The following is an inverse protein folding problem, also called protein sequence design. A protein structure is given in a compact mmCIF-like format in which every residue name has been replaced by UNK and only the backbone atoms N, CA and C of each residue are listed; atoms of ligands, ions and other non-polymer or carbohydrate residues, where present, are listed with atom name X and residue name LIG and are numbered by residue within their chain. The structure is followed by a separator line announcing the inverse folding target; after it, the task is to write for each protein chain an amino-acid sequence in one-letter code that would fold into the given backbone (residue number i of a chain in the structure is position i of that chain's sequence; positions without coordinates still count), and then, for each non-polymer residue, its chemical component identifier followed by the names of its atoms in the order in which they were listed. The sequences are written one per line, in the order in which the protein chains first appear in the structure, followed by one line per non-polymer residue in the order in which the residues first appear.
data_IF_377920601482
#
_entry.id   IF_377920601482
#
_cell.length_a   1.000
_cell.length_b   1.000
_cell.length_c   1.000
_cell.angle_alpha   90.00
_cell.angle_beta   90.00
_cell.angle_gamma   90.00
#
_symmetry.space_group_name_H-M   'P 1'
#
loop_
_entity.id
_entity.type
_entity.pdbx_description
1 polymer ?
#
# COMPACT_ATOMS: atom_id res chain seq x y z
N UNK A 1 -50.14 28.59 -50.25
CA UNK A 1 -50.84 26.67 -50.18
C UNK A 1 -48.97 26.38 -49.53
N UNK A 2 -47.99 26.28 -50.43
CA UNK A 2 -46.76 25.42 -50.34
C UNK A 2 -46.31 26.26 -48.96
N UNK A 3 -46.33 27.71 -48.60
CA UNK A 3 -45.65 27.97 -47.60
C UNK A 3 -45.85 27.21 -46.31
N UNK A 4 -47.49 26.98 -45.94
CA UNK A 4 -48.18 26.91 -44.72
C UNK A 4 -47.75 25.15 -44.23
N UNK A 5 -48.02 24.75 -45.71
CA UNK A 5 -47.24 22.88 -45.57
C UNK A 5 -45.73 22.85 -45.28
N UNK A 6 -44.92 23.85 -45.45
CA UNK A 6 -43.70 24.02 -45.05
C UNK A 6 -43.17 23.90 -43.30
N UNK A 7 -44.28 25.27 -42.59
CA UNK A 7 -44.37 25.64 -41.48
C UNK A 7 -44.99 24.70 -40.43
N UNK A 8 -45.94 23.83 -41.46
CA UNK A 8 -46.36 22.70 -40.51
C UNK A 8 -46.32 21.32 -40.00
N UNK A 9 -44.81 21.17 -41.43
CA UNK A 9 -43.67 20.18 -40.98
C UNK A 9 -42.95 20.71 -39.96
N UNK A 10 -42.33 21.89 -40.12
CA UNK A 10 -41.11 22.19 -39.39
C UNK A 10 -41.67 22.26 -37.73
N UNK A 11 -43.22 22.69 -37.52
CA UNK A 11 -43.78 22.59 -36.35
C UNK A 11 -43.60 21.10 -35.61
N UNK A 12 -44.27 20.22 -36.76
CA UNK A 12 -44.15 18.77 -36.51
C UNK A 12 -42.19 18.15 -36.29
N UNK A 13 -41.83 18.83 -36.68
CA UNK A 13 -40.18 18.40 -36.37
C UNK A 13 -39.69 18.60 -35.08
N UNK A 14 -40.41 20.34 -34.26
CA UNK A 14 -39.99 20.72 -33.61
C UNK A 14 -40.29 20.06 -31.85
N UNK A 15 -41.68 19.03 -32.27
CA UNK A 15 -42.86 18.99 -31.58
C UNK A 15 -42.14 17.54 -31.14
N UNK A 16 -41.66 17.00 -31.78
CA UNK A 16 -40.46 15.24 -32.37
C UNK A 16 -39.43 15.54 -31.06
N UNK A 17 -38.80 16.80 -31.36
CA UNK A 17 -37.41 16.91 -30.59
C UNK A 17 -37.57 17.11 -29.59
N UNK A 18 -38.88 17.93 -28.79
CA UNK A 18 -39.33 18.12 -26.98
C UNK A 18 -40.00 16.57 -26.22
N UNK A 19 -40.13 15.41 -26.97
CA UNK A 19 -40.53 14.46 -26.50
C UNK A 19 -39.78 13.22 -26.48
N UNK A 20 -37.95 13.79 -26.38
CA UNK A 20 -37.12 12.71 -26.52
C UNK A 20 -36.36 12.81 -25.47
N UNK A 21 -36.51 14.08 -24.15
CA UNK A 21 -36.12 14.18 -23.10
C UNK A 21 -36.95 13.46 -22.06
N UNK A 22 -37.40 12.33 -22.34
CA UNK A 22 -37.85 11.18 -21.02
C UNK A 22 -36.52 10.71 -20.39
N UNK A 23 -36.51 10.72 -19.69
CA UNK A 23 -35.41 10.03 -18.67
C UNK A 23 -35.12 8.92 -19.06
N UNK A 24 -33.99 8.31 -19.59
CA UNK A 24 -33.54 7.01 -19.53
C UNK A 24 -33.30 6.62 -18.19
N UNK A 25 -34.68 6.12 -18.00
CA UNK A 25 -34.03 4.94 -17.05
C UNK A 25 -33.50 3.88 -17.08
N UNK A 26 -31.80 3.63 -16.97
CA UNK A 26 -31.56 2.68 -17.16
C UNK A 26 -32.06 1.39 -16.51
N UNK A 27 -32.93 0.66 -17.17
CA UNK A 27 -33.58 -0.19 -16.66
C UNK A 27 -32.35 -1.38 -16.90
N UNK A 28 -31.74 -1.39 -16.32
CA UNK A 28 -31.05 -2.34 -16.48
C UNK A 28 -30.06 -2.79 -14.84
N UNK A 29 -30.45 -1.85 -14.07
CA UNK A 29 -30.27 -2.27 -12.69
C UNK A 29 -30.72 -3.54 -12.36
N UNK A 30 -30.46 -4.86 -12.74
CA UNK A 30 -30.51 -6.18 -11.90
C UNK A 30 -31.11 -5.85 -10.38
N UNK A 31 -32.54 -5.95 -10.21
CA UNK A 31 -32.98 -5.76 -8.45
C UNK A 31 -32.29 -6.89 -7.43
N UNK A 32 -31.00 -7.07 -7.93
CA UNK A 32 -30.17 -7.81 -7.25
C UNK A 32 -29.11 -6.48 -6.47
N UNK A 33 -28.62 -7.17 -5.06
CA UNK A 33 -27.41 -6.39 -4.45
C UNK A 33 -26.40 -6.72 -5.48
N UNK A 34 -25.68 -6.14 -5.44
CA UNK A 34 -24.16 -6.33 -5.87
C UNK A 34 -23.55 -5.99 -4.87
N UNK A 35 -22.46 -7.47 -4.41
CA UNK A 35 -21.39 -7.46 -2.98
C UNK A 35 -20.28 -7.74 -3.78
N UNK A 36 -19.26 -6.84 -2.91
CA UNK A 36 -17.90 -7.56 -3.86
C UNK A 36 -17.20 -7.55 -2.62
N UNK A 37 -16.43 -8.78 -2.20
CA UNK A 37 -15.45 -9.04 -1.46
C UNK A 37 -13.97 -9.36 -1.75
N UNK A 38 -12.59 -9.21 -1.01
CA UNK A 38 -11.56 -9.21 -1.36
C UNK A 38 -11.38 -10.87 -1.14
N UNK A 39 -11.29 -11.36 -0.13
CA UNK A 39 -10.86 -12.75 0.12
C UNK A 39 -12.02 -13.89 0.22
N UNK A 40 -11.44 -15.11 0.40
CA UNK A 40 -12.40 -16.25 0.28
C UNK A 40 -13.54 -16.10 1.72
N UNK A 41 -12.80 -15.67 2.81
CA UNK A 41 -13.68 -16.14 4.05
C UNK A 41 -14.81 -15.24 4.01
N UNK A 42 -14.83 -14.16 3.83
CA UNK A 42 -15.68 -12.50 3.36
C UNK A 42 -16.67 -13.02 2.06
N UNK A 43 -16.48 -14.00 1.50
CA UNK A 43 -17.07 -14.13 0.30
C UNK A 43 -18.15 -15.31 0.98
N UNK A 44 -17.61 -16.33 1.62
CA UNK A 44 -18.09 -17.45 2.60
C UNK A 44 -19.13 -16.87 3.32
N UNK A 45 -18.75 -15.83 4.18
CA UNK A 45 -19.36 -15.56 5.48
C UNK A 45 -20.66 -14.67 4.92
N UNK A 46 -20.39 -13.88 3.72
CA UNK A 46 -21.48 -13.37 2.71
C UNK A 46 -22.50 -14.26 2.30
N UNK A 47 -22.33 -15.34 1.70
CA UNK A 47 -23.30 -16.24 1.18
C UNK A 47 -23.78 -16.87 2.51
N UNK A 48 -23.50 -17.37 3.26
CA UNK A 48 -23.45 -17.87 4.49
C UNK A 48 -25.10 -17.40 4.80
N UNK A 49 -24.64 -16.06 5.17
CA UNK A 49 -25.95 -14.93 6.04
C UNK A 49 -26.47 -15.39 4.85
N UNK A 50 -26.87 -14.60 3.31
CA UNK A 50 -27.60 -14.87 2.26
C UNK A 50 -28.77 -15.48 2.04
N UNK A 51 -28.09 -17.47 2.75
CA UNK A 51 -28.47 -18.61 2.25
C UNK A 51 -29.45 -18.35 0.97
N UNK A 52 -30.98 -18.57 1.32
CA UNK A 52 -31.49 -19.14 0.28
C UNK A 52 -32.10 -17.59 -0.53
N UNK A 53 -31.29 -16.56 0.02
CA UNK A 53 -31.88 -14.73 -0.68
C UNK A 53 -30.34 -15.00 -1.25
N UNK A 54 -29.37 -15.41 -1.71
CA UNK A 54 -28.05 -15.70 -3.00
C UNK A 54 -28.80 -15.28 -4.22
N UNK A 55 -29.95 -15.79 -4.64
CA UNK A 55 -30.27 -15.79 -6.01
C UNK A 55 -30.51 -14.38 -5.95
N UNK A 56 -31.13 -13.56 -4.89
CA UNK A 56 -31.12 -11.78 -4.87
C UNK A 56 -30.08 -11.19 -4.55
N UNK A 57 -29.02 -11.73 -4.65
CA UNK A 57 -27.51 -10.93 -4.60
C UNK A 57 -26.24 -11.75 -6.14
N UNK A 58 -25.93 -10.61 -6.26
CA UNK A 58 -24.26 -10.54 -7.05
C UNK A 58 -23.12 -10.19 -6.14
N UNK A 59 -22.93 -11.61 -5.66
CA UNK A 59 -21.26 -11.34 -5.00
C UNK A 59 -20.05 -12.17 -5.56
N UNK A 60 -19.46 -10.84 -5.75
CA UNK A 60 -18.15 -11.10 -6.20
C UNK A 60 -16.80 -11.08 -5.54
N UNK A 61 -16.02 -12.36 -5.60
CA UNK A 61 -15.03 -12.36 -5.15
C UNK A 61 -13.70 -11.93 -5.56
N UNK A 62 -12.88 -10.72 -5.37
CA UNK A 62 -11.59 -10.52 -6.33
C UNK A 62 -10.66 -11.22 -6.40
N UNK A 63 -9.92 -11.92 -5.44
CA UNK A 63 -9.04 -12.49 -5.67
C UNK A 63 -9.83 -14.42 -6.19
N UNK A 64 -10.03 -14.44 -6.35
CA UNK A 64 -10.83 -15.85 -6.96
C UNK A 64 -9.84 -16.84 -7.71
N UNK A 65 -8.63 -15.84 -8.08
CA UNK A 65 -7.82 -16.98 -9.56
C UNK A 65 -6.49 -17.75 -8.36
N UNK A 66 -6.73 -17.92 -6.84
CA UNK A 66 -5.55 -18.24 -6.05
C UNK A 66 -3.97 -16.88 -6.31
N UNK A 67 -4.60 -15.90 -6.51
CA UNK A 67 -3.54 -14.54 -6.47
C UNK A 67 -3.55 -14.23 -4.70
N UNK A 68 -2.29 -13.98 -3.98
CA UNK A 68 -1.90 -13.86 -2.43
C UNK A 68 -2.48 -12.06 -2.55
N UNK A 69 -3.15 -13.11 -1.06
CA UNK A 69 -3.76 -11.06 -0.80
C UNK A 69 -2.64 -9.63 -1.00
N UNK A 70 -1.36 -10.37 -0.67
CA UNK A 70 -0.07 -9.59 -0.35
C UNK A 70 0.14 -9.04 -1.21
N UNK A 71 -0.33 -9.58 -2.56
CA UNK A 71 0.41 -8.96 -3.96
C UNK A 71 -0.38 -9.23 -4.86
N UNK A 72 -2.07 -8.95 -4.36
CA UNK A 72 -2.77 -8.48 -5.11
C UNK A 72 -2.85 -7.03 -5.61
N UNK A 73 -3.13 -7.10 -7.31
CA UNK A 73 -3.66 -5.51 -7.63
C UNK A 73 -4.48 -5.50 -8.10
N UNK A 74 -5.13 -4.65 -7.79
CA UNK A 74 -7.18 -4.62 -8.89
C UNK A 74 -6.70 -4.32 -10.01
N UNK A 75 -7.42 -4.68 -11.02
CA UNK A 75 -7.77 -4.65 -12.43
C UNK A 75 -8.80 -3.18 -12.21
N UNK A 76 -8.75 -2.61 -13.89
CA UNK A 76 -9.44 -1.83 -13.73
C UNK A 76 -10.91 -1.94 -13.82
N UNK A 77 -11.43 -3.35 -14.37
CA UNK A 77 -12.74 -3.84 -14.02
C UNK A 77 -13.40 -4.38 -12.66
N UNK A 78 -12.10 -4.51 -11.97
CA UNK A 78 -12.44 -4.70 -10.39
C UNK A 78 -12.83 -3.46 -9.60
N UNK A 79 -11.80 -2.57 -10.43
CA UNK A 79 -12.44 -0.88 -9.56
C UNK A 79 -13.92 -0.10 -10.17
N UNK A 80 -14.31 -1.15 -11.29
CA UNK A 80 -15.70 -0.30 -11.71
C UNK A 80 -16.82 -1.43 -10.81
N UNK A 81 -15.96 -2.60 -10.61
CA UNK A 81 -17.36 -3.27 -9.80
C UNK A 81 -17.50 -3.10 -8.54
N UNK A 82 -16.30 -2.17 -7.81
CA UNK A 82 -16.27 -2.04 -6.13
C UNK A 82 -17.00 -0.50 -6.41
N UNK A 83 -16.81 0.38 -7.36
CA UNK A 83 -17.58 1.33 -7.83
C UNK A 83 -19.07 1.70 -7.83
N UNK A 84 -19.77 0.47 -8.31
CA UNK A 84 -20.71 0.00 -8.47
C UNK A 84 -21.60 -0.77 -7.79
N UNK A 85 -21.23 -1.05 -6.44
CA UNK A 85 -21.63 -1.96 -5.99
C UNK A 85 -22.21 -1.15 -4.88
N UNK A 86 -23.22 -2.48 -3.72
CA UNK A 86 -24.22 -1.83 -2.54
C UNK A 86 -23.22 -2.17 -1.13
N UNK A 87 -22.40 -3.16 -1.13
CA UNK A 87 -21.59 -3.94 0.16
C UNK A 87 -20.33 -3.80 -0.66
N UNK A 88 -18.91 -3.61 0.14
CA UNK A 88 -17.84 -4.34 -0.19
C UNK A 88 -17.25 -4.33 1.10
N UNK A 89 -16.49 -5.28 0.90
CA UNK A 89 -15.74 -6.02 2.18
C UNK A 89 -15.03 -6.46 1.79
N UNK A 90 -13.51 -5.86 2.60
CA UNK A 90 -12.58 -5.93 2.37
C UNK A 90 -11.52 -6.32 3.76
N UNK A 91 -10.45 -6.52 4.06
CA UNK A 91 -9.06 -6.94 4.83
C UNK A 91 -9.11 -5.46 5.91
N UNK A 92 -8.36 -4.77 4.97
CA UNK A 92 -7.62 -3.49 5.42
C UNK A 92 -6.23 -4.13 5.95
N UNK A 93 -5.35 -2.64 6.24
CA UNK A 93 -3.98 -3.23 6.30
C UNK A 93 -3.39 -2.85 5.12
N UNK A 94 -2.10 -2.81 5.06
CA UNK A 94 -1.22 -2.59 3.65
C UNK A 94 -1.21 -3.03 2.72
N UNK A 95 -1.81 -4.52 2.76
CA UNK A 95 -2.23 -5.22 1.34
C UNK A 95 -3.47 -4.57 0.92
N UNK A 96 -4.49 -3.60 1.39
CA UNK A 96 -5.25 -3.17 0.65
C UNK A 96 -5.39 -1.40 0.61
N UNK A 97 -4.06 -1.40 0.55
CA UNK A 97 -3.72 0.34 0.78
C UNK A 97 -4.03 0.79 -0.68
N UNK A 98 -4.99 0.03 -1.60
CA UNK A 98 -5.29 0.78 -2.98
C UNK A 98 -6.55 0.79 -2.90
N UNK A 99 -7.33 0.36 -2.07
CA UNK A 99 -8.75 0.44 -1.57
C UNK A 99 -9.12 1.84 -1.20
N UNK A 100 -8.52 2.98 -0.24
CA UNK A 100 -8.87 4.07 -0.46
C UNK A 100 -9.18 5.53 -1.32
N UNK A 101 -8.24 4.75 -2.71
CA UNK A 101 -7.91 5.66 -4.31
C UNK A 101 -9.36 4.91 -4.74
N UNK A 102 -9.41 3.83 -4.83
CA UNK A 102 -10.77 3.03 -5.63
C UNK A 102 -12.29 3.67 -4.85
N UNK A 103 -12.30 3.85 -3.53
CA UNK A 103 -13.39 4.59 -2.63
C UNK A 103 -13.62 6.02 -2.91
N UNK A 104 -12.57 7.06 -3.46
CA UNK A 104 -12.80 7.77 -3.09
C UNK A 104 -13.61 8.70 -4.63
N UNK A 105 -13.15 7.70 -5.49
CA UNK A 105 -14.09 7.77 -6.66
C UNK A 105 -14.99 7.44 -7.08
N UNK A 106 -15.75 5.83 -6.38
CA UNK A 106 -16.79 5.52 -6.37
C UNK A 106 -17.83 5.99 -6.85
N UNK A 107 -19.15 5.57 -8.01
CA UNK A 107 -20.06 5.88 -8.37
C UNK A 107 -21.02 6.08 -7.46
N UNK A 108 -21.15 4.41 -6.63
CA UNK A 108 -22.47 4.44 -5.70
C UNK A 108 -22.06 5.15 -4.48
N UNK A 109 -22.51 6.54 -4.07
CA UNK A 109 -22.18 6.71 -2.84
C UNK A 109 -22.93 6.51 -1.65
N UNK A 110 -23.90 5.66 -1.50
CA UNK A 110 -24.40 4.89 -0.63
C UNK A 110 -24.05 4.05 0.13
N UNK A 111 -22.70 3.36 -1.07
CA UNK A 111 -22.37 1.85 -0.60
C UNK A 111 -22.10 1.89 0.72
N UNK A 112 -22.21 0.42 1.19
CA UNK A 112 -21.76 -0.02 2.26
C UNK A 112 -20.18 -0.33 2.17
N UNK A 113 -19.59 -0.04 3.04
CA UNK A 113 -17.65 -0.74 3.34
C UNK A 113 -17.62 -0.96 4.55
N UNK A 114 -16.74 -2.26 4.47
CA UNK A 114 -16.68 -3.18 5.79
C UNK A 114 -15.16 -3.52 5.45
N UNK A 115 -14.33 -2.74 6.63
CA UNK A 115 -12.87 -2.96 6.61
C UNK A 115 -12.72 -3.50 7.94
N UNK A 116 -12.06 -5.02 7.92
CA UNK A 116 -12.50 -6.25 8.78
C UNK A 116 -11.37 -6.17 9.61
N UNK A 117 -10.40 -5.06 9.79
CA UNK A 117 -9.60 -4.84 10.72
C UNK A 117 -9.75 -3.41 11.73
N UNK A 118 -10.70 -2.35 10.81
CA UNK A 118 -11.66 -1.39 11.78
C UNK A 118 -12.82 -2.07 12.19
N UNK A 119 -13.30 -2.91 12.14
CA UNK A 119 -14.40 -4.00 12.45
C UNK A 119 -14.14 -4.39 13.72
N UNK A 120 -13.45 -4.97 13.55
CA UNK A 120 -12.49 -5.81 14.81
C UNK A 120 -11.66 -4.79 15.81
N UNK A 121 -10.94 -3.62 15.83
CA UNK A 121 -10.48 -2.48 16.47
C UNK A 121 -9.44 -2.91 17.55
N UNK A 122 -9.81 -3.26 18.67
CA UNK A 122 -8.86 -3.57 19.58
C UNK A 122 -8.27 -5.17 19.96
N UNK A 123 -9.14 -6.10 19.12
CA UNK A 123 -9.33 -7.41 18.63
C UNK A 123 -7.78 -7.42 17.65
N UNK A 124 -7.75 -6.53 16.89
CA UNK A 124 -6.51 -6.77 16.30
C UNK A 124 -5.33 -6.84 16.53
N UNK A 125 -4.38 -7.97 16.02
CA UNK A 125 -3.60 -7.95 17.03
C UNK A 125 -2.10 -7.20 15.52
N UNK A 126 -1.08 -7.02 16.05
CA UNK A 126 0.07 -6.92 15.45
C UNK A 126 1.31 -8.08 15.26
N UNK A 127 2.01 -7.76 14.19
CA UNK A 127 3.04 -8.72 13.88
C UNK A 127 3.82 -9.34 14.74
N UNK A 128 4.30 -10.21 15.40
CA UNK A 128 4.96 -10.55 16.37
C UNK A 128 6.33 -11.06 15.76
N UNK A 129 7.58 -10.60 15.52
CA UNK A 129 8.78 -11.78 15.19
C UNK A 129 9.40 -11.91 16.33
N UNK A 130 9.40 -13.47 16.22
CA UNK A 130 10.18 -14.40 17.46
C UNK A 130 11.43 -14.73 16.84
N UNK A 131 12.14 -15.26 18.04
CA UNK A 131 13.23 -15.91 17.61
C UNK A 131 13.38 -17.24 16.88
N UNK A 132 14.33 -17.02 15.65
CA UNK A 132 14.29 -18.21 14.85
C UNK A 132 13.71 -17.82 13.36
N UNK A 133 12.76 -16.38 13.24
CA UNK A 133 12.43 -15.92 12.50
C UNK A 133 12.88 -15.07 11.24
N UNK A 134 13.37 -16.14 9.72
CA UNK A 134 13.87 -14.53 8.96
C UNK A 134 12.91 -13.52 9.08
N UNK A 135 13.57 -12.03 9.62
CA UNK A 135 12.98 -11.32 9.20
C UNK A 135 13.06 -11.07 7.34
N UNK A 136 12.02 -10.98 6.94
CA UNK A 136 12.10 -10.54 5.35
C UNK A 136 12.32 -9.11 5.11
N UNK A 137 13.14 -8.98 4.55
CA UNK A 137 13.94 -7.44 3.84
C UNK A 137 12.90 -5.92 3.81
N UNK A 138 11.63 -5.90 4.29
CA UNK A 138 10.96 -4.67 4.37
C UNK A 138 11.28 -4.14 5.25
N UNK A 139 12.68 -4.03 6.12
CA UNK A 139 13.18 -3.03 7.30
C UNK A 139 13.39 -1.37 5.84
N UNK A 140 12.60 -0.55 6.11
CA UNK A 140 13.24 1.00 6.05
C UNK A 140 13.60 1.62 6.88
N UNK A 141 13.96 0.74 7.86
CA UNK A 141 14.82 1.25 9.14
C UNK A 141 15.73 0.25 9.27
N UNK A 142 17.02 0.77 8.57
CA UNK A 142 18.28 0.66 8.46
C UNK A 142 18.71 -0.87 9.80
N UNK A 143 18.02 -1.85 9.40
CA UNK A 143 19.08 -3.14 10.34
C UNK A 143 19.47 -3.66 9.11
N UNK A 144 20.25 -3.86 8.82
CA UNK A 144 21.27 -4.62 7.91
C UNK A 144 22.19 -5.52 8.60
N UNK A 145 21.11 -7.00 8.66
CA UNK A 145 22.21 -7.96 9.29
C UNK A 145 22.47 -8.77 8.14
N UNK A 146 22.07 -8.99 7.08
CA UNK A 146 23.03 -9.68 5.83
C UNK A 146 23.75 -8.91 5.40
N UNK A 147 25.36 -9.14 5.58
CA UNK A 147 26.19 -8.26 5.33
C UNK A 147 26.64 -8.42 4.29
N UNK A 148 25.81 -7.30 3.20
CA UNK A 148 26.66 -6.55 1.90
C UNK A 148 27.90 -7.42 1.63
N UNK A 149 28.31 -8.24 0.58
CA UNK A 149 29.66 -8.49 0.28
C UNK A 149 30.00 -7.96 -0.82
N UNK A 150 31.34 -7.68 -1.23
CA UNK A 150 31.44 -7.12 -2.58
C UNK A 150 31.56 -8.12 -3.84
N UNK A 151 31.23 -9.38 -3.50
CA UNK A 151 30.88 -9.95 -4.52
C UNK A 151 28.91 -9.98 -4.80
N UNK A 152 28.42 -9.15 -4.30
CA UNK A 152 27.21 -8.88 -4.37
C UNK A 152 26.63 -7.88 -5.02
N UNK A 153 28.01 -7.08 -5.26
CA UNK A 153 27.19 -5.76 -5.96
C UNK A 153 27.59 -5.80 -7.18
N UNK A 154 27.14 -5.86 -8.17
CA UNK A 154 26.93 -5.76 -9.36
C UNK A 154 26.77 -4.00 -10.25
N UNK A 155 28.22 -4.14 -10.88
CA UNK A 155 27.70 -2.91 -11.87
C UNK A 155 26.32 -2.47 -12.46
N UNK A 156 25.95 -1.10 -12.23
CA UNK A 156 24.87 -0.58 -12.67
C UNK A 156 25.10 0.08 -13.88
N UNK A 157 23.65 0.20 -15.08
CA UNK A 157 23.27 1.27 -15.86
C UNK A 157 22.61 2.59 -15.29
N UNK A 158 22.99 3.79 -16.06
CA UNK A 158 21.74 4.89 -15.67
C UNK A 158 20.31 4.44 -15.88
N UNK A 159 19.81 3.27 -16.38
CA UNK A 159 18.59 3.03 -16.54
C UNK A 159 17.89 2.36 -16.08
N UNK A 160 18.90 1.88 -14.95
CA UNK A 160 18.46 1.40 -13.23
C UNK A 160 17.41 2.55 -12.78
N UNK A 161 18.40 3.72 -12.49
CA UNK A 161 17.94 4.95 -12.05
C UNK A 161 16.93 5.56 -12.71
N UNK A 162 16.19 5.12 -14.56
CA UNK A 162 15.81 5.78 -14.73
C UNK A 162 13.85 6.32 -14.00
N UNK A 163 13.54 7.29 -14.69
CA UNK A 163 12.95 7.85 -13.93
C UNK A 163 12.94 9.41 -14.15
N UNK A 164 11.27 9.84 -12.84
CA UNK A 164 11.05 11.57 -12.79
C UNK A 164 11.54 11.43 -11.35
N UNK A 165 12.22 12.43 -10.60
CA UNK A 165 12.96 12.18 -9.31
C UNK A 165 12.78 14.04 -8.75
N UNK A 166 12.07 14.24 -7.33
CA UNK A 166 12.11 15.22 -6.72
C UNK A 166 12.47 15.51 -5.30
N UNK A 167 12.88 16.37 -5.17
CA UNK A 167 13.71 16.58 -3.98
C UNK A 167 12.92 17.14 -3.16
N UNK A 168 12.97 16.39 -1.73
CA UNK A 168 12.25 16.41 -0.51
C UNK A 168 12.96 17.91 -0.03
N UNK A 169 13.91 18.92 0.10
CA UNK A 169 14.28 19.59 0.86
C UNK A 169 13.22 20.84 0.09
N UNK A 170 12.95 21.09 -0.68
CA UNK A 170 11.95 22.45 -0.54
C UNK A 170 10.31 22.15 -0.16
N UNK A 171 9.88 20.68 0.83
CA UNK A 171 9.30 20.43 1.09
C UNK A 171 8.76 20.42 2.90
N UNK A 172 10.56 20.39 3.28
CA UNK A 172 10.92 21.03 4.37
C UNK A 172 10.87 22.38 4.69
N UNK A 173 11.48 23.27 3.94
CA UNK A 173 11.17 24.52 3.72
C UNK A 173 9.55 25.20 3.66
N UNK A 174 8.68 24.74 2.97
CA UNK A 174 7.34 24.92 3.17
C UNK A 174 6.33 24.59 4.01
N UNK A 175 7.14 23.96 4.99
CA UNK A 175 6.30 22.95 6.12
C UNK A 175 5.26 21.82 5.94
N UNK A 176 5.37 21.42 4.30
CA UNK A 176 4.59 20.42 4.34
C UNK A 176 5.24 18.91 4.83
N UNK A 177 6.43 18.65 5.65
CA UNK A 177 7.19 17.92 5.84
C UNK A 177 7.30 18.08 7.86
N UNK A 178 6.28 19.18 8.27
CA UNK A 178 6.09 19.67 9.36
C UNK A 178 5.81 18.31 10.61
N UNK A 179 5.14 17.11 10.00
CA UNK A 179 3.92 16.42 10.60
C UNK A 179 5.46 15.13 11.13
N UNK A 180 6.40 15.10 9.64
CA UNK A 180 7.24 13.82 9.59
C UNK A 180 8.36 14.51 10.96
N UNK A 181 8.57 15.72 10.51
CA UNK A 181 9.59 16.08 11.79
C UNK A 181 8.84 15.72 13.37
N UNK A 182 7.73 15.79 13.56
CA UNK A 182 6.93 15.96 14.57
C UNK A 182 7.09 14.50 15.28
N UNK A 183 6.85 13.40 14.14
CA UNK A 183 6.50 12.11 14.49
C UNK A 183 7.79 11.66 14.78
N UNK A 184 8.76 12.23 14.02
CA UNK A 184 10.36 11.60 14.71
C UNK A 184 10.55 12.14 16.17
N UNK A 185 10.54 13.64 16.47
CA UNK A 185 10.53 13.57 17.96
C UNK A 185 9.69 12.93 18.64
N UNK A 186 8.79 12.51 18.30
CA UNK A 186 7.44 11.76 19.70
C UNK A 186 8.64 10.12 19.74
N UNK A 187 9.64 9.87 18.58
CA UNK A 187 10.01 8.02 18.43
C UNK A 187 11.22 8.44 19.12
N UNK A 188 11.97 9.46 19.40
CA UNK A 188 13.28 9.50 19.83
C UNK A 188 13.24 9.51 21.62
N UNK A 189 13.88 8.63 22.07
CA UNK A 189 14.04 7.98 23.23
C UNK A 189 14.68 9.40 24.40
N UNK A 190 15.48 10.67 23.61
CA UNK A 190 15.45 11.60 24.20
C UNK A 190 14.48 12.76 24.06
N UNK A 191 13.51 12.56 25.45
CA UNK A 191 12.53 13.58 25.19
C UNK A 191 12.69 14.88 25.00
N UNK A 192 13.88 15.59 25.16
CA UNK A 192 14.37 16.96 25.02
C UNK A 192 14.20 16.94 23.34
N UNK A 193 14.16 16.07 22.45
CA UNK A 193 14.27 16.21 21.03
C UNK A 193 13.27 16.89 20.38
N UNK A 194 13.19 17.63 19.68
CA UNK A 194 11.80 18.80 19.11
C UNK A 194 11.89 19.03 17.80
N UNK A 195 10.20 18.90 17.05
CA UNK A 195 10.28 19.13 15.73
C UNK A 195 11.13 20.01 15.21
N UNK A 196 11.63 20.91 15.77
CA UNK A 196 12.91 22.25 15.15
C UNK A 196 13.48 21.77 15.06
N UNK A 197 14.17 20.66 16.51
CA UNK A 197 15.60 20.22 16.30
C UNK A 197 15.57 19.14 15.17
N UNK A 198 14.80 18.32 14.22
CA UNK A 198 14.40 17.49 13.10
C UNK A 198 14.63 18.41 12.20
N UNK A 199 13.43 18.93 11.99
CA UNK A 199 13.49 20.03 11.03
C UNK A 199 14.65 21.01 10.63
N UNK A 200 15.67 21.29 11.31
CA UNK A 200 16.80 22.04 11.16
C UNK A 200 18.08 20.81 10.79
N UNK A 201 17.80 19.72 11.58
CA UNK A 201 19.11 19.14 10.96
C UNK A 201 18.45 18.03 9.61
N UNK A 202 17.21 18.04 9.17
CA UNK A 202 17.02 17.57 7.73
C UNK A 202 17.04 18.60 6.94
N UNK A 203 16.64 20.08 7.30
CA UNK A 203 16.93 20.99 6.33
C UNK A 203 18.57 21.03 5.90
N UNK A 204 19.24 21.20 6.96
CA UNK A 204 20.70 21.16 6.54
C UNK A 204 21.53 19.91 6.16
N UNK A 205 20.57 18.22 5.83
CA UNK A 205 21.07 17.29 5.32
C UNK A 205 20.67 16.96 3.97
N UNK A 206 19.36 17.04 4.26
CA UNK A 206 18.57 17.29 2.54
C UNK A 206 19.10 18.24 1.66
N UNK A 207 19.72 19.57 1.90
CA UNK A 207 19.84 20.57 1.45
C UNK A 207 20.55 20.30 -0.36
N UNK A 208 20.23 20.91 -0.97
CA UNK A 208 20.41 20.40 -2.87
C UNK A 208 19.67 21.51 -3.73
N UNK A 209 20.15 21.85 -4.60
CA UNK A 209 20.42 23.31 -5.67
C UNK A 209 19.48 22.71 -6.60
N UNK A 210 19.06 21.19 -7.03
CA UNK A 210 18.06 20.70 -7.87
C UNK A 210 16.86 20.81 -7.19
N UNK A 211 15.77 20.80 -7.52
CA UNK A 211 14.41 20.62 -7.23
C UNK A 211 13.94 19.59 -7.65
N UNK A 212 14.38 19.41 -9.22
CA UNK A 212 14.21 17.75 -9.83
C UNK A 212 15.21 17.30 -10.94
N UNK A 213 15.08 15.78 -10.79
CA UNK A 213 16.06 15.12 -11.80
C UNK A 213 15.46 14.66 -12.51
N UNK A 214 15.35 14.38 -13.97
CA UNK A 214 14.69 13.27 -15.24
C UNK A 214 15.80 12.53 -15.42
N UNK A 215 15.52 11.12 -15.85
CA UNK A 215 16.88 10.80 -16.04
C UNK A 215 16.30 9.38 -17.30
N UNK A 216 16.76 9.55 -18.47
CA UNK A 216 16.08 8.85 -19.53
C UNK A 216 17.04 8.57 -20.64
N UNK A 217 17.16 7.06 -20.73
CA UNK A 217 18.50 6.30 -21.04
C UNK A 217 19.82 7.12 -20.26
N UNK A 218 20.45 7.50 -21.39
CA UNK A 218 22.10 8.29 -20.58
C UNK A 218 22.40 9.34 -20.35
N UNK A 219 20.80 10.17 -20.64
CA UNK A 219 20.71 11.64 -20.07
C UNK A 219 20.12 11.99 -19.17
N UNK A 220 20.71 12.71 -18.11
CA UNK A 220 20.58 13.41 -16.86
C UNK A 220 20.10 14.73 -17.03
N UNK A 221 18.75 15.13 -16.97
CA UNK A 221 18.15 16.51 -16.85
C UNK A 221 18.41 16.95 -15.12
N UNK A 222 18.74 18.04 -15.09
CA UNK A 222 18.71 18.74 -13.78
C UNK A 222 18.23 20.29 -13.55
N UNK A 223 16.78 20.28 -13.26
CA UNK A 223 16.31 21.46 -12.73
C UNK A 223 15.85 22.14 -11.97
N UNK A 224 16.58 23.36 -11.88
CA UNK A 224 16.91 23.97 -10.50
C UNK A 224 15.60 24.83 -9.91
N UNK A 225 15.63 25.80 -8.85
CA UNK A 225 14.70 26.58 -8.49
C UNK A 225 14.10 27.74 -9.03
N UNK A 226 14.93 27.83 -9.65
CA UNK A 226 14.90 29.01 -10.81
C UNK A 226 14.35 28.54 -11.86
N UNK A 227 14.07 27.64 -12.17
CA UNK A 227 13.18 26.92 -13.07
C UNK A 227 14.53 26.58 -14.66
N UNK A 228 15.57 26.73 -14.21
CA UNK A 228 16.63 26.36 -14.94
C UNK A 228 16.98 24.91 -15.38
N UNK A 229 17.01 24.93 -16.35
CA UNK A 229 17.09 23.21 -16.94
C UNK A 229 18.69 22.89 -17.64
N UNK A 230 19.41 22.24 -17.09
CA UNK A 230 20.58 21.48 -17.59
C UNK A 230 20.30 20.13 -17.74
N UNK A 231 20.94 19.91 -19.47
CA UNK A 231 21.37 18.00 -19.28
C UNK A 231 21.94 17.94 -20.05
N UNK A 232 23.01 16.30 -19.59
CA UNK A 232 23.75 15.88 -20.72
C UNK A 232 23.90 14.77 -20.21
N UNK A 233 24.31 13.87 -21.32
CA UNK A 233 24.76 12.00 -21.39
C UNK A 233 25.78 11.57 -20.44
N UNK A 234 25.76 11.12 -19.70
CA UNK A 234 26.46 10.48 -18.34
C UNK A 234 27.03 8.88 -18.98
N UNK A 235 28.13 8.30 -18.50
CA UNK A 235 28.63 7.44 -18.36
C UNK A 235 29.24 6.70 -17.35
N UNK A 236 28.76 5.78 -17.10
CA UNK A 236 29.23 4.69 -15.54
C UNK A 236 30.65 4.74 -15.49
N UNK A 237 30.76 5.40 -14.17
CA UNK A 237 32.37 5.62 -14.23
C UNK A 237 32.73 4.33 -13.03
N UNK A 238 32.24 3.63 -12.52
CA UNK A 238 32.05 2.29 -11.67
C UNK A 238 31.29 2.52 -10.30
N UNK A 239 31.55 2.17 -9.12
CA UNK A 239 31.07 2.00 -7.85
C UNK A 239 31.75 1.82 -6.56
N UNK A 240 31.41 2.97 -5.32
CA UNK A 240 31.63 2.86 -4.30
C UNK A 240 31.16 2.38 -3.69
N UNK A 241 31.60 0.95 -2.29
CA UNK A 241 30.85 1.14 -1.55
C UNK A 241 31.17 1.73 -0.14
N UNK A 242 30.25 2.17 1.14
CA UNK A 242 30.37 3.16 2.10
C UNK A 242 30.53 1.88 3.31
N UNK A 243 31.59 2.10 4.01
CA UNK A 243 31.68 1.08 5.38
C UNK A 243 31.55 1.96 6.11
N UNK A 244 30.78 1.01 7.12
CA UNK A 244 31.12 1.49 8.73
C UNK A 244 32.52 1.10 9.37
N UNK A 245 32.43 2.03 10.52
CA UNK A 245 33.59 1.65 11.28
C UNK A 245 34.34 0.50 11.76
N UNK A 246 33.34 -1.00 11.49
CA UNK A 246 33.89 -1.89 11.65
C UNK A 246 34.25 -2.50 10.18
N UNK A 247 34.37 -1.72 9.12
CA UNK A 247 34.65 -1.89 7.61
C UNK A 247 33.91 -2.77 7.26
N UNK A 248 32.29 -2.81 7.41
CA UNK A 248 31.06 -3.65 6.86
C UNK A 248 30.22 -2.82 6.07
N UNK A 249 29.83 -3.22 4.51
CA UNK A 249 29.33 -2.26 3.54
C UNK A 249 27.73 -2.11 4.05
N UNK A 250 27.65 -0.70 4.34
CA UNK A 250 26.41 0.33 4.44
C UNK A 250 25.36 0.63 3.65
N UNK A 251 26.42 0.78 2.08
CA UNK A 251 25.56 1.45 0.94
C UNK A 251 26.61 1.46 -0.34
N UNK A 252 26.04 0.90 -1.32
CA UNK A 252 26.62 0.94 -2.67
C UNK A 252 26.72 2.43 -3.36
N UNK A 253 27.81 3.46 -3.72
CA UNK A 253 27.26 4.48 -4.42
C UNK A 253 27.66 4.47 -6.40
N UNK A 254 26.83 4.23 -6.78
CA UNK A 254 27.16 4.18 -8.17
C UNK A 254 27.36 5.62 -8.53
N UNK A 255 28.19 5.47 -9.28
CA UNK A 255 29.22 6.53 -10.24
C UNK A 255 28.89 6.70 -11.64
N UNK A 256 28.32 7.96 -11.81
CA UNK A 256 28.15 8.52 -13.49
C UNK A 256 29.33 10.02 -13.28
N UNK A 257 29.73 9.99 -14.72
CA UNK A 257 30.41 11.09 -14.81
C UNK A 257 30.05 11.90 -16.72
N UNK A 258 30.22 13.07 -16.39
CA UNK A 258 30.21 13.70 -17.76
C UNK A 258 31.33 14.57 -18.19
N UNK A 259 31.51 14.54 -19.40
CA UNK A 259 32.38 16.16 -20.08
C UNK A 259 31.51 16.97 -20.50
N UNK A 260 30.28 17.30 -20.52
CA UNK A 260 29.89 18.76 -20.97
C UNK A 260 30.53 19.56 -19.59
N UNK A 261 30.24 20.61 -20.00
CA UNK A 261 30.71 21.79 -19.25
C UNK A 261 29.63 22.55 -18.66
N UNK A 262 28.32 22.21 -19.08
CA UNK A 262 27.06 22.98 -18.15
C UNK A 262 26.74 22.48 -17.71
N UNK A 263 26.78 21.09 -16.85
CA UNK A 263 25.70 19.79 -16.20
C UNK A 263 26.67 19.84 -15.04
N UNK A 264 26.44 19.23 -13.83
CA UNK A 264 27.03 18.19 -12.91
C UNK A 264 27.98 17.52 -13.41
N UNK A 265 29.62 17.82 -13.05
CA UNK A 265 30.73 16.57 -13.52
C UNK A 265 30.44 15.25 -13.14
N UNK A 266 29.83 15.00 -11.61
CA UNK A 266 29.83 14.28 -11.35
C UNK A 266 28.77 13.84 -10.61
N UNK A 267 28.18 12.22 -10.89
CA UNK A 267 26.74 11.97 -10.01
C UNK A 267 26.99 10.89 -9.33
N UNK A 268 26.39 10.45 -7.76
CA UNK A 268 26.50 9.16 -7.44
C UNK A 268 25.16 8.94 -7.26
N UNK A 269 24.39 8.22 -7.45
CA UNK A 269 23.18 7.15 -6.65
C UNK A 269 23.78 6.17 -5.64
N UNK A 270 23.10 6.86 -4.50
CA UNK A 270 23.04 5.79 -3.12
C UNK A 270 21.73 4.82 -3.08
N UNK A 271 22.38 3.52 -3.45
CA UNK A 271 21.85 2.30 -3.12
C UNK A 271 21.91 1.73 -2.30
N UNK A 272 20.61 1.63 -1.65
CA UNK A 272 20.89 0.18 -0.47
C UNK A 272 20.64 -1.24 -0.18
N UNK A 273 20.85 -1.48 -1.71
CA UNK A 273 20.90 -2.60 -1.98
C UNK A 273 19.62 -3.20 -2.63
N UNK A 274 18.43 -2.71 -3.31
CA UNK A 274 17.24 -3.16 -3.81
C UNK A 274 17.27 -3.61 -4.91
N UNK A 275 16.78 -4.12 -5.80
CA UNK A 275 16.84 -4.39 -7.25
C UNK A 275 16.39 -3.22 -7.74
N UNK A 276 16.36 -3.06 -9.27
CA UNK A 276 16.84 -2.13 -10.20
C UNK A 276 15.41 -1.34 -10.43
N UNK A 277 14.84 -0.52 -10.31
CA UNK A 277 13.89 -0.57 -10.75
C UNK A 277 12.44 -0.58 -9.45
N UNK A 278 12.96 -0.74 -8.38
CA UNK A 278 11.65 -1.16 -7.39
C UNK A 278 11.89 0.33 -6.08
N UNK A 279 12.81 1.46 -6.43
CA UNK A 279 13.42 1.99 -5.46
C UNK A 279 11.86 3.19 -5.03
N UNK A 280 11.72 3.90 -4.44
CA UNK A 280 10.48 4.63 -4.07
C UNK A 280 11.37 6.14 -4.03
N UNK A 281 12.60 6.06 -3.47
CA UNK A 281 13.50 7.11 -3.88
C UNK A 281 15.12 6.57 -3.57
N UNK A 282 15.97 7.78 -4.19
CA UNK A 282 17.30 8.09 -3.92
C UNK A 282 17.88 9.09 -3.18
N UNK A 283 19.26 8.62 -2.74
CA UNK A 283 20.37 9.61 -2.23
C UNK A 283 20.76 9.71 -3.51
N UNK A 284 20.62 11.75 -4.51
CA UNK A 284 21.69 12.03 -5.26
C UNK A 284 22.46 12.76 -5.31
N UNK A 285 23.28 12.30 -5.32
CA UNK A 285 24.61 13.33 -5.01
C UNK A 285 25.32 13.72 -6.76
N UNK A 286 25.45 14.99 -6.58
CA UNK A 286 26.33 15.58 -7.64
C UNK A 286 27.11 17.13 -7.65
N UNK A 287 28.45 16.74 -8.44
CA UNK A 287 28.76 18.67 -8.20
C UNK A 287 29.86 18.44 -9.41
N UNK A 288 30.76 19.29 -9.23
CA UNK A 288 32.30 19.17 -10.33
C UNK A 288 33.35 18.87 -9.05
N UNK A 289 33.50 18.52 -8.03
CA UNK A 289 35.00 18.39 -7.13
C UNK A 289 35.33 16.87 -7.41
N UNK A 290 34.43 15.89 -8.13
CA UNK A 290 34.89 14.85 -7.86
C UNK A 290 34.23 13.67 -7.12
N UNK A 291 34.48 12.09 -7.55
CA UNK A 291 33.66 11.45 -6.49
C UNK A 291 34.45 11.32 -5.12
N UNK A 292 35.15 11.63 -4.67
CA UNK A 292 35.62 11.54 -3.25
C UNK A 292 35.23 12.94 -2.45
N UNK A 293 34.86 13.74 -3.10
CA UNK A 293 34.26 15.26 -2.84
C UNK A 293 32.71 14.91 -2.23
N UNK A 294 32.50 14.26 -3.44
CA UNK A 294 30.37 13.88 -3.34
C UNK A 294 30.47 12.09 -1.58
N UNK A 295 31.62 11.65 -1.93
CA UNK A 295 31.98 10.61 -0.79
C UNK A 295 32.12 11.24 0.51
N UNK A 296 32.27 12.47 0.53
CA UNK A 296 32.02 13.34 2.17
C UNK A 296 31.64 14.31 1.87
N UNK A 297 30.68 14.53 1.09
CA UNK A 297 29.52 15.26 1.43
C UNK A 297 28.99 15.09 2.79
N UNK A 298 28.62 16.44 3.81
CA UNK A 298 27.68 16.76 5.00
C UNK A 298 26.21 16.18 4.39
N UNK A 299 26.04 16.54 2.74
CA UNK A 299 24.29 16.41 2.68
C UNK A 299 24.44 14.87 2.38
N UNK A 300 22.90 14.94 2.48
CA UNK A 300 22.38 13.76 2.02
C UNK A 300 21.22 13.94 1.40
N UNK A 301 21.17 14.54 -0.61
CA UNK A 301 19.83 14.67 -0.88
C UNK A 301 19.15 13.66 -0.87
N UNK A 302 17.69 13.89 -1.02
CA UNK A 302 16.91 12.73 -0.61
C UNK A 302 15.83 13.28 -1.70
N UNK A 303 15.52 12.10 -2.56
CA UNK A 303 14.70 12.34 -3.66
C UNK A 303 13.92 10.80 -3.69
N UNK A 304 12.49 11.58 -4.23
CA UNK A 304 11.66 10.80 -4.54
C UNK A 304 10.68 11.08 -5.58
N UNK A 305 9.77 9.95 -6.19
CA UNK A 305 9.49 9.95 -7.36
C UNK A 305 8.50 11.00 -8.00
N UNK A 306 8.44 11.99 -8.74
CA UNK A 306 7.86 13.09 -9.05
C UNK A 306 6.76 12.80 -8.91
N UNK A 307 5.66 11.96 -9.04
CA UNK A 307 4.32 11.63 -9.29
C UNK A 307 3.76 11.55 -8.03
N UNK A 308 4.53 11.09 -6.62
CA UNK A 308 4.05 11.01 -5.37
C UNK A 308 3.58 12.48 -4.95
N UNK A 309 2.35 12.54 -4.27
CA UNK A 309 1.69 13.76 -4.16
C UNK A 309 1.91 13.94 -2.30
N UNK A 310 2.22 14.87 -1.72
CA UNK A 310 2.55 15.47 -0.54
C UNK A 310 2.19 14.77 0.54
N UNK A 311 0.86 14.04 0.40
CA UNK A 311 0.74 12.71 1.53
C UNK A 311 1.27 11.78 1.68
N UNK A 312 1.32 10.93 -0.07
CA UNK A 312 2.12 10.08 -0.15
C UNK A 312 3.69 9.62 0.06
N UNK A 313 4.13 11.39 0.07
CA UNK A 313 5.75 11.47 0.60
C UNK A 313 5.43 11.14 1.70
N UNK A 314 4.52 11.88 2.88
CA UNK A 314 4.40 11.90 4.49
C UNK A 314 4.42 10.05 4.89
N UNK A 315 3.41 9.52 4.03
CA UNK A 315 3.15 8.01 4.52
C UNK A 315 4.82 7.54 4.07
N UNK A 316 5.42 7.52 2.89
CA UNK A 316 6.64 7.07 2.61
C UNK A 316 7.75 7.29 3.86
N UNK A 317 7.64 8.58 4.58
CA UNK A 317 8.84 8.78 5.27
C UNK A 317 8.46 8.95 6.64
N UNK A 318 7.16 9.03 6.90
CA UNK A 318 6.82 7.98 8.18
C UNK A 318 7.00 6.63 8.27
N UNK A 319 7.31 6.25 7.47
CA UNK A 319 7.07 4.54 7.06
C UNK A 319 5.67 4.30 7.49
N UNK A 320 4.59 4.03 6.45
CA UNK A 320 3.66 3.66 7.08
C UNK A 320 3.80 3.58 8.64
N UNK A 321 3.37 4.52 9.34
CA UNK A 321 3.76 4.57 10.73
C UNK A 321 3.33 2.71 10.80
N UNK A 322 4.65 2.22 11.32
CA UNK A 322 4.60 0.62 11.74
C UNK A 322 4.23 0.95 13.41
N UNK A 323 3.36 1.80 13.71
CA UNK A 323 2.96 1.47 15.07
C UNK A 323 2.09 -0.19 14.60
N UNK A 324 3.28 -0.94 14.78
CA UNK A 324 3.13 -2.57 14.99
C UNK A 324 2.16 -2.81 13.73
N UNK A 325 3.08 -2.91 12.98
CA UNK A 325 2.42 -4.14 11.38
C UNK A 325 1.17 -4.79 12.01
N UNK A 326 -0.35 -4.16 11.83
CA UNK A 326 -1.10 -5.15 11.84
C UNK A 326 -1.08 -6.75 11.66
N UNK A 327 -1.44 -7.76 12.06
CA UNK A 327 -1.65 -8.73 11.52
C UNK A 327 -2.66 -9.06 10.85
N UNK A 328 -2.88 -8.98 9.14
CA UNK A 328 -3.82 -9.09 8.38
C UNK A 328 -4.63 -9.99 8.78
N UNK A 329 -4.16 -11.58 8.86
CA UNK A 329 -4.93 -12.54 8.91
C UNK A 329 -6.10 -12.76 9.82
N UNK A 330 -6.87 -12.26 10.16
CA UNK A 330 -7.89 -12.03 11.30
C UNK A 330 -9.26 -12.82 11.42
N UNK A 331 -8.98 -13.54 10.29
CA UNK A 331 -10.06 -14.35 9.95
C UNK A 331 -9.55 -15.95 10.28
N UNK A 332 -8.37 -15.93 10.51
CA UNK A 332 -7.97 -17.27 11.39
C UNK A 332 -8.42 -17.14 12.59
N UNK A 333 -8.36 -16.38 13.05
CA UNK A 333 -9.43 -16.22 14.63
C UNK A 333 -10.91 -16.99 14.56
N UNK A 334 -11.69 -17.96 15.18
CA UNK A 334 -13.13 -18.18 14.93
C UNK A 334 -13.85 -17.08 15.81
N UNK A 335 -13.30 -16.22 16.65
CA UNK A 335 -13.96 -15.60 17.82
C UNK A 335 -13.75 -14.36 17.12
N UNK A 336 -13.14 -13.63 15.93
CA UNK A 336 -12.49 -12.52 15.38
C UNK A 336 -14.38 -12.37 14.11
N UNK A 337 -14.08 -14.01 13.47
CA UNK A 337 -15.35 -14.23 12.26
C UNK A 337 -16.35 -14.21 12.96
N UNK A 338 -17.04 -14.67 14.16
CA UNK A 338 -18.03 -14.97 14.78
C UNK A 338 -18.89 -13.19 14.65
N UNK A 339 -17.63 -11.78 14.77
CA UNK A 339 -17.78 -10.16 15.57
C UNK A 339 -17.97 -10.15 13.83
N UNK A 340 -17.38 -10.30 13.17
CA UNK A 340 -17.21 -10.58 11.68
C UNK A 340 -18.30 -10.56 10.95
N UNK A 341 -19.16 -11.93 11.04
CA UNK A 341 -20.17 -12.25 10.38
C UNK A 341 -21.04 -11.28 10.92
N UNK A 342 -21.28 -11.18 12.42
CA UNK A 342 -22.13 -9.98 13.02
C UNK A 342 -22.54 -8.74 12.01
N UNK A 343 -21.22 -8.13 11.64
CA UNK A 343 -21.16 -6.98 11.03
C UNK A 343 -21.41 -6.69 9.68
N UNK A 344 -21.24 -8.15 8.94
CA UNK A 344 -21.53 -8.47 7.90
C UNK A 344 -23.19 -8.47 7.87
N UNK A 345 -23.61 -9.18 8.36
CA UNK A 345 -25.01 -9.11 8.87
C UNK A 345 -26.39 -8.26 9.22
N UNK A 346 -25.43 -7.06 10.13
CA UNK A 346 -25.97 -5.56 10.26
C UNK A 346 -25.98 -5.17 8.46
N UNK A 347 -24.88 -5.16 8.09
CA UNK A 347 -25.05 -4.26 6.72
C UNK A 347 -26.19 -4.49 5.75
N UNK A 348 -25.84 -5.86 5.73
CA UNK A 348 -27.08 -6.64 4.95
C UNK A 348 -28.24 -6.10 5.14
N UNK A 349 -28.93 -6.02 6.38
CA UNK A 349 -30.00 -5.91 7.03
C UNK A 349 -30.15 -4.03 7.20
N UNK A 350 -29.76 -3.27 6.75
CA UNK A 350 -29.68 -1.92 6.81
C UNK A 350 -29.84 -2.08 4.53
N UNK A 351 -29.26 -2.49 3.82
CA UNK A 351 -29.19 -2.97 2.42
C UNK A 351 -30.57 -3.54 2.04
N UNK A 352 -31.41 -4.64 2.67
CA UNK A 352 -32.36 -5.16 2.18
C UNK A 352 -33.25 -5.53 3.63
N UNK A 353 -33.86 -4.74 3.79
CA UNK A 353 -34.81 -4.54 5.37
C UNK A 353 -35.99 -5.71 5.50
N UNK A 354 -36.20 -6.09 3.66
CA UNK A 354 -37.62 -6.85 3.66
C UNK A 354 -36.80 -8.29 3.75
N UNK A 355 -35.95 -8.61 4.12
CA UNK A 355 -35.41 -9.94 4.38
C UNK A 355 -33.92 -10.11 5.73
N UNK A 356 -34.24 -9.07 6.22
CA UNK A 356 -34.04 -9.12 7.86
C UNK A 356 -33.48 -9.83 8.97
N UNK A 357 -34.91 -10.34 8.88
CA UNK A 357 -34.83 -11.50 9.55
C UNK A 357 -33.92 -12.86 9.20
N UNK A 358 -34.32 -13.47 8.21
CA UNK A 358 -33.51 -14.11 7.20
C UNK A 358 -32.01 -14.12 7.50
N UNK A 359 -31.54 -12.82 7.54
CA UNK A 359 -30.11 -12.79 7.46
C UNK A 359 -29.49 -12.74 9.30
N UNK A 360 -30.50 -12.25 9.83
CA UNK A 360 -30.66 -12.48 11.36
C UNK A 360 -30.36 -14.20 12.26
N UNK A 361 -31.00 -14.59 11.41
CA UNK A 361 -31.51 -16.16 11.49
C UNK A 361 -30.10 -17.40 10.99
N UNK A 362 -30.02 -16.53 9.77
CA UNK A 362 -28.34 -17.46 8.91
C UNK A 362 -27.23 -17.27 9.58
N UNK A 363 -27.32 -15.87 9.85
CA UNK A 363 -25.93 -15.74 10.82
C UNK A 363 -25.95 -16.13 12.60
N UNK A 364 -26.94 -15.96 12.70
CA UNK A 364 -26.84 -16.30 14.11
C UNK A 364 -26.53 -18.38 14.29
N UNK A 365 -26.97 -18.66 13.08
CA UNK A 365 -26.69 -20.50 12.70
C UNK A 365 -25.53 -20.89 12.67
N UNK A 366 -24.57 -19.60 11.38
CA UNK A 366 -23.18 -19.78 11.16
C UNK A 366 -22.42 -19.30 12.72
N UNK A 367 -22.77 -18.17 13.34
CA UNK A 367 -21.83 -18.47 14.20
C UNK A 367 -21.93 -19.54 15.48
N UNK A 368 -23.30 -20.21 15.40
CA UNK A 368 -23.12 -21.58 16.52
C UNK A 368 -22.31 -22.69 15.46
N UNK A 369 -22.14 -22.88 14.49
CA UNK A 369 -21.19 -23.62 13.77
C UNK A 369 -19.69 -23.12 14.29
N UNK A 370 -19.42 -21.92 13.92
CA UNK A 370 -18.14 -21.16 14.63
C UNK A 370 -17.94 -21.46 15.97
N UNK A 371 -18.31 -21.06 16.30
CA UNK A 371 -18.84 -21.82 18.25
C UNK A 371 -18.40 -23.00 18.26
N UNK A 372 -18.92 -23.85 17.77
CA UNK A 372 -18.97 -25.23 18.00
C UNK A 372 -17.37 -25.75 17.24
N UNK A 373 -17.07 -25.64 16.33
CA UNK A 373 -15.18 -25.30 15.72
C UNK A 373 -14.33 -25.10 16.87
N UNK A 374 -14.78 -23.71 17.23
CA UNK A 374 -14.09 -23.18 18.86
C UNK A 374 -13.53 -24.08 19.59
N UNK A 375 -15.38 -24.71 20.00
CA UNK A 375 -14.90 -25.63 20.98
C UNK A 375 -14.14 -27.05 20.80
N UNK A 376 -13.89 -27.75 19.11
CA UNK A 376 -13.27 -28.58 18.75
C UNK A 376 -11.89 -28.39 19.35
N UNK A 377 -11.39 -26.90 18.47
CA UNK A 377 -9.75 -26.90 18.30
C UNK A 377 -9.76 -26.77 20.09
N UNK A 378 -10.52 -26.13 20.70
CA UNK A 378 -10.16 -25.58 22.00
C UNK A 378 -9.90 -27.38 23.07
N UNK A 379 -10.88 -28.35 22.62
CA UNK A 379 -10.50 -29.08 23.30
C UNK A 379 -9.92 -30.27 22.83
N UNK A 380 -9.07 -30.24 21.80
CA UNK A 380 -7.49 -30.93 20.92
C UNK A 380 -6.41 -30.19 21.12
N UNK A 381 -6.32 -28.77 21.62
CA UNK A 381 -5.57 -28.21 22.12
C UNK A 381 -4.89 -28.39 23.70
N UNK A 382 -6.43 -28.71 24.27
CA UNK A 382 -6.26 -28.59 25.60
C UNK A 382 -6.08 -30.57 25.95
N UNK A 383 -6.12 -31.33 25.26
CA UNK A 383 -5.81 -32.86 24.99
C UNK A 383 -4.52 -32.82 24.97
N UNK A 384 -3.56 -32.09 24.38
CA UNK A 384 -2.03 -32.20 23.48
C UNK A 384 -0.99 -31.87 25.10
N UNK A 385 -0.42 -33.05 24.97
CA UNK A 385 0.66 -33.17 25.57
C UNK A 385 1.90 -32.46 25.23
N UNK A 386 2.14 -31.71 24.29
CA UNK A 386 2.79 -30.75 23.81
C UNK A 386 1.90 -29.91 23.27
N UNK A 387 2.09 -28.39 23.37
CA UNK A 387 1.37 -27.06 22.71
C UNK A 387 2.07 -26.18 22.03
N UNK A 388 3.72 -26.57 21.28
CA UNK A 388 4.28 -25.87 20.54
C UNK A 388 4.18 -26.50 19.29
N UNK A 389 3.92 -25.44 18.25
CA UNK A 389 4.00 -25.78 16.69
C UNK A 389 4.61 -25.20 15.87
N UNK A 390 5.02 -25.88 14.48
CA UNK A 390 6.22 -25.25 14.42
C UNK A 390 6.34 -25.55 12.47
N UNK A 391 6.66 -23.93 12.27
CA UNK A 391 5.85 -23.77 10.66
C UNK A 391 7.24 -23.49 9.61
N UNK A 392 7.43 -24.18 8.99
CA UNK A 392 8.69 -23.59 8.09
C UNK A 392 8.35 -22.96 6.57
N UNK A 393 7.28 -21.90 7.10
CA UNK A 393 6.74 -21.06 6.05
C UNK A 393 6.69 -19.80 6.45
N UNK A 394 5.80 -19.01 6.04
CA UNK A 394 4.92 -17.89 6.68
C UNK A 394 4.22 -18.44 7.13
N UNK A 395 4.50 -17.37 8.65
CA UNK A 395 2.99 -17.54 9.94
C UNK A 395 1.75 -16.78 9.72
N UNK A 396 0.85 -17.01 9.14
CA UNK A 396 -0.56 -16.29 8.96
C UNK A 396 -0.95 -16.62 10.12
N UNK A 397 -0.84 -17.39 11.27
CA UNK A 397 -1.41 -17.91 12.18
C UNK A 397 -1.62 -17.42 13.63
N UNK A 398 -1.43 -16.24 13.53
CA UNK A 398 -1.03 -15.28 14.90
C UNK A 398 -2.27 -15.23 15.83
N UNK A 399 -3.40 -15.28 15.62
CA UNK A 399 -4.55 -15.01 15.58
C UNK A 399 -4.90 -16.56 16.34
N UNK A 400 -4.57 -17.72 15.84
CA UNK A 400 -5.08 -19.02 15.77
C UNK A 400 -4.27 -19.88 17.06
N UNK A 401 -3.12 -19.14 17.14
CA UNK A 401 -1.81 -19.50 18.26
C UNK A 401 -2.64 -19.29 19.61
N UNK A 402 -2.34 -18.04 19.87
CA UNK A 402 -2.68 -17.27 20.55
C UNK A 402 -4.10 -17.23 21.38
N UNK A 403 -5.50 -17.38 20.38
CA UNK A 403 -6.75 -17.85 21.18
C UNK A 403 -6.61 -19.23 21.37
N UNK A 404 -5.78 -20.23 21.13
CA UNK A 404 -5.39 -21.81 21.95
C UNK A 404 -4.34 -21.51 23.03
N UNK A 405 -3.25 -20.74 22.95
CA UNK A 405 -2.43 -20.43 24.09
C UNK A 405 -1.41 -21.82 23.38
N UNK A 406 -1.19 -21.61 22.27
CA UNK A 406 0.07 -22.37 21.27
C UNK A 406 1.66 -21.68 21.51
N UNK A 407 2.23 -22.04 22.12
CA UNK A 407 3.52 -21.85 21.51
C UNK A 407 3.95 -22.11 20.52
N UNK A 408 4.78 -21.40 19.79
CA UNK A 408 5.44 -21.65 18.52
C UNK A 408 6.40 -21.41 17.47
N UNK A 409 7.23 -21.66 16.89
CA UNK A 409 8.36 -21.10 15.92
C UNK A 409 8.00 -21.08 14.69
N UNK A 410 8.17 -20.40 13.71
CA UNK A 410 8.30 -20.02 12.59
C UNK A 410 9.66 -19.62 11.26
N UNK A 411 9.40 -19.96 10.41
CA UNK A 411 10.39 -19.45 9.72
C UNK A 411 10.87 -17.92 9.11
N UNK A 412 9.58 -17.50 8.55
CA UNK A 412 9.00 -16.01 8.81
C UNK A 412 7.97 -15.50 8.92
N UNK A 413 7.78 -14.29 9.16
CA UNK A 413 6.92 -13.40 9.17
C UNK A 413 5.26 -13.78 8.44
N UNK A 414 4.47 -13.34 8.85
CA UNK A 414 3.05 -13.90 8.49
C UNK A 414 2.60 -13.04 6.96
N UNK A 415 2.87 -11.49 7.27
CA UNK A 415 2.22 -10.26 6.31
C UNK A 415 3.31 -10.49 4.90
N UNK A 416 4.60 -11.00 4.78
CA UNK A 416 5.69 -10.39 3.39
C UNK A 416 4.86 -11.32 2.31
N UNK A 417 5.14 -10.14 1.12
CA UNK A 417 4.64 -10.52 -0.14
C UNK A 417 5.84 -11.58 -0.82
N UNK A 418 7.35 -11.50 -0.25
CA UNK A 418 8.53 -11.44 -1.11
C UNK A 418 8.87 -12.56 -0.31
N UNK A 419 8.47 -13.87 -0.60
CA UNK A 419 9.02 -15.45 -0.66
C UNK A 419 9.49 -15.89 -1.81
N UNK A 420 10.09 -15.42 -2.53
CA UNK A 420 10.81 -16.50 -3.85
C UNK A 420 12.39 -17.51 -3.92
#
# INVERSE_FOLDING_TARGET
MKKITALLLALLMLVGALAGCGKQNDTNKTDKLSIVTTIFPEYDWVREILGDKADNAEVTMLLDNGVDLHSYQPTADDIVKISDCDLFVYVGGESDGWVENALKNAANKNMKVINLLEALGDSVKTEETVEGMQEDGHDHGHSHDEQLTEDDIKDRTLSDFAGAWKSLHPYLLNGDLDKFCQHRAEEDEDSSTTKDTYLEKYKASWQCDAEKISINGNTITFTYGDGKTVSAEYTYAGYQPKRNDEGKIRSVRYQFETTSADAPKYVQFNDHGHEPGEAEHFHIYFGNDGFDALMSAKTNPFFVKDALSAEDILDELMGHDHGEEKDEHVWLSLKNAETLVTAIADALQELDPDNKNTYIANAAAYRDKLAALDADYKAAVDAASNKTVLFGDRFPFRYLVDDYGLSYYAAFVGCSAETE
#
